data_IF_799400063447
#
_entry.id   IF_799400063447
#
_cell.length_a   1.000
_cell.length_b   1.000
_cell.length_c   1.000
_cell.angle_alpha   90.00
_cell.angle_beta   90.00
_cell.angle_gamma   90.00
#
_symmetry.space_group_name_H-M   'P 1'
#
loop_
_entity.id
_entity.type
_entity.pdbx_description
1 polymer ?
#
# COMPACT_ATOMS: atom_id res chain seq x y z
N UNK A 1 -24.73 2.09 -11.44
CA UNK A 1 -23.40 1.24 -11.62
C UNK A 1 -23.18 0.37 -10.52
N UNK A 2 -23.05 -1.19 -10.93
CA UNK A 2 -22.36 -2.11 -9.66
C UNK A 2 -21.17 -1.78 -9.73
N UNK A 3 -19.77 -2.50 -9.28
CA UNK A 3 -18.62 -2.55 -9.68
C UNK A 3 -17.96 -4.24 -9.22
N UNK A 4 -17.50 -4.46 -9.67
CA UNK A 4 -16.27 -5.86 -9.70
C UNK A 4 -15.32 -5.54 -8.40
N UNK A 5 -15.74 -5.50 -7.68
CA UNK A 5 -14.24 -5.72 -6.84
C UNK A 5 -13.29 -6.97 -7.07
N UNK A 6 -12.30 -7.06 -8.01
CA UNK A 6 -11.19 -8.01 -7.96
C UNK A 6 -9.71 -7.93 -7.38
N UNK A 7 -9.22 -8.74 -6.86
CA UNK A 7 -8.48 -9.47 -6.25
C UNK A 7 -7.46 -10.40 -7.33
N UNK A 8 -6.44 -10.19 -7.64
CA UNK A 8 -5.51 -11.73 -8.27
C UNK A 8 -4.41 -11.57 -7.79
N UNK A 9 -4.00 -12.86 -6.99
CA UNK A 9 -3.38 -13.72 -6.28
C UNK A 9 -2.01 -13.22 -7.66
N UNK A 10 -1.17 -12.94 -7.64
CA UNK A 10 -0.13 -12.80 -8.90
C UNK A 10 1.27 -13.94 -8.79
N UNK A 11 0.89 -15.36 -9.67
CA UNK A 11 2.14 -16.06 -9.19
C UNK A 11 3.32 -15.73 -9.28
N UNK A 12 3.77 -14.42 -9.95
CA UNK A 12 4.71 -14.12 -9.74
C UNK A 12 5.41 -12.98 -8.70
N UNK A 13 4.69 -13.17 -7.43
CA UNK A 13 5.14 -12.45 -6.14
C UNK A 13 5.09 -13.87 -5.07
N UNK A 14 5.37 -15.05 -5.85
CA UNK A 14 5.36 -16.30 -4.96
C UNK A 14 5.83 -17.33 -5.22
N UNK A 15 6.82 -16.88 -6.44
CA UNK A 15 8.10 -17.38 -6.97
C UNK A 15 9.19 -17.14 -6.15
N UNK A 16 11.05 -17.63 -6.50
CA UNK A 16 12.07 -16.94 -5.94
C UNK A 16 12.27 -15.51 -6.58
N UNK A 17 13.04 -14.79 -6.07
CA UNK A 17 13.87 -13.94 -6.16
C UNK A 17 14.71 -14.19 -6.83
N UNK A 18 15.54 -13.02 -7.52
CA UNK A 18 16.75 -13.40 -8.24
C UNK A 18 18.15 -14.02 -7.58
N UNK A 19 17.59 -13.81 -5.97
CA UNK A 19 18.95 -14.34 -5.08
C UNK A 19 18.52 -15.16 -4.46
N UNK A 20 17.39 -15.86 -5.24
CA UNK A 20 17.36 -17.46 -4.35
C UNK A 20 16.57 -17.81 -3.37
N UNK A 21 15.97 -16.20 -2.37
CA UNK A 21 14.70 -16.13 -1.55
C UNK A 21 13.77 -16.13 -2.14
N UNK A 22 12.46 -16.56 -1.57
CA UNK A 22 10.99 -16.38 -1.80
C UNK A 22 10.51 -14.83 -1.71
N UNK A 23 10.00 -14.11 -3.13
CA UNK A 23 9.41 -13.34 -3.38
C UNK A 23 8.61 -12.72 -2.38
N UNK A 24 7.87 -13.28 -2.19
CA UNK A 24 7.16 -13.51 -0.86
C UNK A 24 7.20 -14.06 0.18
N UNK A 25 7.69 -14.05 1.47
CA UNK A 25 8.02 -14.96 2.28
C UNK A 25 6.41 -15.65 2.92
N UNK A 26 6.22 -16.55 4.09
CA UNK A 26 5.23 -16.66 4.59
C UNK A 26 4.70 -15.97 5.38
N UNK A 27 4.94 -14.87 6.13
CA UNK A 27 4.65 -14.06 7.02
C UNK A 27 4.01 -13.21 6.68
N UNK A 28 4.34 -12.78 5.29
CA UNK A 28 3.79 -11.47 4.72
C UNK A 28 2.53 -11.98 3.78
N UNK A 29 2.62 -13.40 2.98
CA UNK A 29 2.07 -14.04 2.34
C UNK A 29 0.70 -14.35 3.29
N UNK A 30 0.79 -14.59 4.48
CA UNK A 30 -0.20 -14.79 5.85
C UNK A 30 -1.28 -13.10 5.91
N UNK A 31 -0.45 -12.53 6.35
CA UNK A 31 -0.75 -11.02 6.45
C UNK A 31 -1.73 -10.49 5.09
N UNK A 32 -1.06 -10.84 3.77
CA UNK A 32 -1.72 -10.53 2.74
C UNK A 32 -3.13 -11.30 2.51
N UNK A 33 -3.00 -12.50 2.83
CA UNK A 33 -4.64 -13.50 2.39
C UNK A 33 -5.17 -13.03 3.85
N UNK A 34 -4.98 -13.02 4.96
CA UNK A 34 -5.91 -11.92 6.04
C UNK A 34 -6.60 -10.86 5.73
N UNK A 35 -5.76 -9.79 5.05
CA UNK A 35 -5.99 -8.53 4.33
C UNK A 35 -7.14 -8.27 3.94
N UNK A 36 -6.55 -9.85 2.50
CA UNK A 36 -7.81 -9.91 1.12
C UNK A 36 -9.13 -10.64 2.17
N UNK A 37 -9.11 -11.49 2.59
CA UNK A 37 -10.26 -11.97 3.56
C UNK A 37 -11.53 -10.82 4.27
N UNK A 38 -10.07 -9.84 5.12
CA UNK A 38 -11.09 -8.66 5.57
C UNK A 38 -11.81 -7.79 4.47
N UNK A 39 -10.84 -7.71 3.35
CA UNK A 39 -11.58 -6.97 2.52
C UNK A 39 -12.96 -7.01 2.03
N UNK A 40 -12.85 -8.49 1.67
CA UNK A 40 -14.12 -9.50 0.88
C UNK A 40 -15.31 -9.27 2.16
N UNK A 41 -15.03 -9.53 3.67
CA UNK A 41 -15.49 -9.23 4.70
C UNK A 41 -16.12 -7.86 4.77
N UNK A 42 -15.50 -6.93 4.50
CA UNK A 42 -15.95 -5.51 4.32
C UNK A 42 -16.56 -5.10 3.07
N UNK A 43 -16.58 -5.98 2.02
CA UNK A 43 -17.38 -5.50 0.55
C UNK A 43 -18.58 -5.86 1.08
N UNK A 44 -18.28 -7.38 1.56
CA UNK A 44 -19.81 -8.02 1.92
C UNK A 44 -21.13 -7.11 2.93
N UNK A 45 -20.51 -7.27 3.77
CA UNK A 45 -20.80 -6.21 4.80
C UNK A 45 -21.53 -4.78 4.32
N UNK A 46 -21.16 -4.13 3.32
CA UNK A 46 -21.90 -3.29 2.51
C UNK A 46 -22.55 -4.08 1.14
N UNK A 47 -22.87 -5.07 0.98
CA UNK A 47 -24.00 -5.12 -0.44
C UNK A 47 -23.30 -5.64 -1.15
N UNK A 48 -21.99 -5.91 -1.20
CA UNK A 48 -21.23 -5.86 -2.45
C UNK A 48 -20.37 -8.07 -1.97
N UNK A 49 -19.26 -8.20 -3.20
CA UNK A 49 -18.22 -8.86 -3.04
C UNK A 49 -17.07 -8.39 -3.19
N UNK A 50 -16.22 -9.52 -3.41
CA UNK A 50 -14.74 -9.70 -3.89
C UNK A 50 -14.25 -10.62 -4.60
N UNK A 51 -14.41 -10.56 -5.77
CA UNK A 51 -13.69 -11.84 -6.59
C UNK A 51 -12.00 -11.94 -6.35
N UNK A 52 -12.42 -13.08 -5.84
CA UNK A 52 -10.45 -13.37 -6.31
C UNK A 52 -10.56 -14.80 -6.97
N UNK A 53 -9.16 -14.39 -7.38
CA UNK A 53 -8.29 -15.53 -8.63
C UNK A 53 -7.40 -15.93 -8.47
N UNK A 54 -6.49 -16.65 -8.55
CA UNK A 54 -4.76 -16.98 -8.61
C UNK A 54 -4.44 -16.43 -10.16
N UNK A 55 -3.69 -15.88 -10.58
CA UNK A 55 -3.66 -15.68 -12.12
C UNK A 55 -2.98 -14.39 -12.64
N UNK A 56 -2.24 -14.03 -13.45
CA UNK A 56 -1.85 -12.97 -14.30
C UNK A 56 -2.78 -12.08 -13.83
N UNK A 57 -2.59 -10.97 -13.66
CA UNK A 57 -4.11 -9.77 -13.76
C UNK A 57 -4.12 -9.46 -15.09
N UNK A 58 -3.01 -9.41 -16.16
CA UNK A 58 -3.40 -9.02 -17.36
C UNK A 58 -4.10 -10.14 -18.16
N UNK A 59 -4.16 -11.70 -17.95
CA UNK A 59 -5.70 -12.13 -18.39
C UNK A 59 -6.45 -12.49 -17.72
N UNK A 60 -6.10 -12.20 -16.04
CA UNK A 60 -7.53 -12.58 -15.43
C UNK A 60 -8.48 -11.22 -15.66
N UNK A 61 -8.44 -10.03 -15.21
CA UNK A 61 -9.02 -8.88 -15.67
C UNK A 61 -9.68 -9.31 -16.95
N UNK A 62 -8.67 -9.62 -18.30
CA UNK A 62 -9.52 -9.57 -19.74
C UNK A 62 -10.48 -10.50 -19.45
N UNK A 63 -10.92 -11.66 -18.90
CA UNK A 63 -11.77 -12.55 -18.65
C UNK A 63 -12.73 -11.71 -17.58
N UNK A 64 -12.56 -11.36 -16.82
CA UNK A 64 -13.90 -11.07 -16.05
C UNK A 64 -14.62 -9.63 -16.75
N UNK A 65 -13.17 -8.71 -17.06
CA UNK A 65 -13.74 -7.49 -18.03
C UNK A 65 -14.94 -7.64 -19.74
N UNK A 66 -14.73 -9.29 -19.61
CA UNK A 66 -15.54 -9.61 -21.12
C UNK A 66 -16.88 -10.62 -20.23
N UNK A 67 -16.57 -10.86 -19.53
CA UNK A 67 -17.76 -11.53 -18.64
C UNK A 67 -19.04 -10.86 -18.14
N UNK A 68 -18.52 -9.48 -17.79
CA UNK A 68 -19.35 -8.73 -17.14
C UNK A 68 -19.92 -7.06 -18.44
N UNK A 69 -18.86 -7.70 -19.52
CA UNK A 69 -19.20 -6.35 -20.13
C UNK A 69 -18.84 -5.52 -19.53
N UNK A 70 -17.82 -5.03 -19.09
CA UNK A 70 -16.94 -3.76 -18.26
C UNK A 70 -16.57 -2.60 -19.38
N UNK A 71 -17.35 -1.34 -18.97
CA UNK A 71 -16.36 -0.47 -19.62
C UNK A 71 -15.01 0.23 -19.26
N UNK A 72 -14.79 0.02 -18.41
CA UNK A 72 -13.61 0.24 -17.40
C UNK A 72 -13.22 -0.57 -16.36
N UNK A 73 -11.34 -0.46 -16.11
CA UNK A 73 -10.89 -0.85 -14.99
C UNK A 73 -10.07 0.24 -13.92
N UNK A 74 -10.47 0.40 -12.68
CA UNK A 74 -10.14 1.24 -12.15
C UNK A 74 -8.90 0.36 -11.03
N UNK A 75 -7.86 1.42 -10.82
CA UNK A 75 -6.58 0.87 -9.89
C UNK A 75 -6.18 2.32 -9.81
N UNK A 76 -5.19 1.62 -8.61
CA UNK A 76 -4.41 2.44 -8.02
C UNK A 76 -3.14 2.17 -8.92
N UNK A 77 -2.46 3.71 -9.18
CA UNK A 77 -1.05 3.86 -9.91
C UNK A 77 0.34 3.50 -8.83
N UNK A 78 0.87 2.43 -9.22
CA UNK A 78 2.06 2.04 -8.87
C UNK A 78 3.22 2.71 -9.24
N UNK A 79 4.54 2.74 -8.17
CA UNK A 79 5.75 2.81 -8.75
C UNK A 79 7.15 2.47 -9.36
N UNK A 80 7.20 1.31 -8.87
CA UNK A 80 8.21 0.20 -8.88
C UNK A 80 7.86 -0.01 -10.18
N UNK A 81 9.62 -0.82 -10.63
CA UNK A 81 9.41 -1.51 -12.30
C UNK A 81 8.72 -2.18 -12.31
N UNK A 82 8.61 -3.40 -11.44
CA UNK A 82 7.98 -4.87 -12.00
C UNK A 82 6.69 -4.64 -12.09
N UNK A 83 5.99 -3.06 -10.83
CA UNK A 83 3.87 -3.30 -11.26
C UNK A 83 4.09 -2.37 -11.95
N UNK A 84 5.04 -1.38 -12.74
CA UNK A 84 4.85 -0.59 -14.22
C UNK A 84 4.66 -1.47 -15.30
N UNK A 85 5.40 -2.36 -14.99
CA UNK A 85 6.11 -3.68 -16.13
C UNK A 85 4.07 -3.79 -16.51
N UNK A 86 3.95 -4.85 -14.85
CA UNK A 86 2.41 -5.52 -14.91
C UNK A 86 1.48 -4.43 -15.64
N UNK A 87 1.27 -3.35 -14.67
CA UNK A 87 0.27 -1.97 -15.47
C UNK A 87 0.62 -2.28 -16.92
N UNK A 88 1.54 -1.98 -17.52
CA UNK A 88 1.66 -1.69 -19.32
C UNK A 88 0.91 -2.79 -19.77
N UNK A 89 1.33 -4.20 -19.13
CA UNK A 89 0.88 -5.13 -19.90
C UNK A 89 -0.87 -5.28 -19.45
N UNK A 90 -1.40 -5.01 -18.43
CA UNK A 90 -2.73 -4.76 -18.33
C UNK A 90 -3.20 -3.59 -19.30
N UNK A 91 -2.94 -2.68 -19.46
CA UNK A 91 -3.04 -1.44 -20.56
C UNK A 91 -3.06 -1.90 -21.83
N UNK A 92 -2.38 -2.30 -22.32
CA UNK A 92 -1.78 -3.11 -24.03
C UNK A 92 -3.22 -4.37 -23.88
N UNK A 93 -3.34 -5.38 -22.78
CA UNK A 93 -4.73 -6.23 -23.04
C UNK A 93 -5.83 -5.94 -22.79
N UNK A 94 -6.30 -4.93 -22.18
CA UNK A 94 -7.52 -4.31 -22.19
C UNK A 94 -7.96 -3.20 -23.40
N UNK A 95 -6.49 -2.42 -23.99
CA UNK A 95 -6.68 -2.02 -25.25
C UNK A 95 -7.40 -2.84 -26.55
N UNK A 96 -7.03 -4.21 -26.63
CA UNK A 96 -7.43 -4.85 -27.37
C UNK A 96 -9.23 -5.20 -27.54
N UNK A 97 -9.58 -5.09 -26.11
CA UNK A 97 -10.36 -5.54 -25.77
C UNK A 97 -11.76 -4.16 -25.48
N UNK A 98 -11.19 -2.80 -26.06
CA UNK A 98 -11.96 -1.83 -25.94
C UNK A 98 -12.18 -1.60 -24.64
N UNK A 99 -11.39 -1.81 -23.56
CA UNK A 99 -12.12 -1.26 -21.82
C UNK A 99 -10.79 -0.40 -21.37
N UNK A 100 -11.57 0.63 -20.88
CA UNK A 100 -10.75 1.65 -20.31
C UNK A 100 -9.92 1.58 -18.73
N UNK A 101 -8.94 1.23 -18.84
CA UNK A 101 -8.15 1.85 -17.60
C UNK A 101 -7.53 2.86 -17.43
N UNK A 102 -8.25 3.38 -16.12
CA UNK A 102 -7.65 4.56 -15.26
C UNK A 102 -7.22 4.30 -14.37
N UNK A 103 -5.98 5.37 -13.96
CA UNK A 103 -4.95 5.25 -13.06
C UNK A 103 -5.24 6.61 -12.07
N UNK A 104 -5.23 5.99 -10.37
CA UNK A 104 -5.60 6.79 -9.72
C UNK A 104 -4.39 6.90 -8.41
N UNK A 105 -4.31 8.48 -8.17
CA UNK A 105 -3.07 8.44 -7.19
C UNK A 105 -3.12 8.72 -5.95
N UNK A 106 -3.24 7.17 -5.12
CA UNK A 106 -3.70 7.04 -3.54
C UNK A 106 -3.01 6.95 -3.00
N UNK A 107 -1.32 6.62 -2.51
CA UNK A 107 -0.44 5.70 -1.96
C UNK A 107 -0.09 6.48 -0.92
N UNK A 108 0.17 8.02 -1.14
CA UNK A 108 0.89 8.99 -0.47
C UNK A 108 0.36 9.43 0.48
N UNK A 109 0.71 10.56 1.50
CA UNK A 109 -0.09 11.32 2.26
C UNK A 109 0.07 13.00 1.70
N UNK A 110 0.42 13.62 0.62
CA UNK A 110 0.12 14.77 -0.34
C UNK A 110 0.04 13.99 -1.59
N UNK A 111 -0.59 14.17 -2.35
CA UNK A 111 -0.63 14.17 -3.46
C UNK A 111 0.29 14.47 -4.75
N UNK A 112 0.33 13.59 -5.83
CA UNK A 112 1.35 14.05 -6.47
C UNK A 112 1.52 15.22 -7.51
N UNK A 113 -0.12 15.49 -7.44
CA UNK A 113 -0.43 16.89 -8.19
C UNK A 113 -0.62 17.98 -7.77
N UNK A 114 -0.27 17.41 -6.30
CA UNK A 114 -0.29 18.98 -5.47
C UNK A 114 1.13 19.53 -4.70
N UNK A 115 2.15 18.93 -5.45
CA UNK A 115 3.51 19.20 -5.61
C UNK A 115 3.75 20.31 -6.09
N UNK A 116 4.78 21.67 -5.36
CA UNK A 116 4.88 22.19 -5.90
C UNK A 116 5.85 22.52 -6.91
N UNK A 117 6.26 21.12 -7.76
CA UNK A 117 7.13 20.75 -8.90
C UNK A 117 6.80 19.56 -9.43
N UNK A 118 7.35 19.77 -10.71
CA UNK A 118 7.21 18.23 -11.37
C UNK A 118 8.09 17.25 -11.30
N UNK A 119 7.46 16.20 -11.19
CA UNK A 119 8.15 14.61 -10.90
C UNK A 119 9.58 15.22 -11.22
N UNK A 120 10.15 15.50 -12.28
CA UNK A 120 11.63 15.39 -12.97
C UNK A 120 12.29 16.38 -11.62
N UNK A 121 11.59 17.62 -11.04
CA UNK A 121 12.10 18.21 -10.30
C UNK A 121 12.35 17.68 -8.96
N UNK A 122 11.59 16.89 -8.63
CA UNK A 122 12.15 16.06 -7.24
C UNK A 122 13.19 16.04 -6.64
N UNK A 123 13.68 16.34 -5.39
CA UNK A 123 15.11 16.76 -5.20
C UNK A 123 15.71 15.25 -4.94
N UNK A 124 16.88 15.02 -4.78
CA UNK A 124 17.96 13.93 -4.74
C UNK A 124 17.57 13.56 -3.02
N UNK A 125 17.53 14.76 -2.20
CA UNK A 125 18.16 14.02 -0.63
C UNK A 125 16.42 15.06 -0.16
N UNK A 126 16.20 13.81 1.24
CA UNK A 126 14.75 14.49 2.11
C UNK A 126 14.70 15.86 2.55
N UNK A 127 16.04 16.64 2.76
CA UNK A 127 15.71 18.01 3.30
C UNK A 127 15.02 18.67 1.87
N UNK A 128 16.31 19.11 0.68
CA UNK A 128 15.32 19.64 0.14
C UNK A 128 13.91 19.37 -0.59
N UNK A 129 13.68 18.01 -0.51
CA UNK A 129 12.02 17.17 -0.48
C UNK A 129 11.30 18.27 0.92
N UNK A 130 11.20 18.27 1.75
CA UNK A 130 10.82 18.52 2.92
C UNK A 130 10.63 20.04 2.69
N UNK A 131 11.72 20.83 2.27
CA UNK A 131 11.67 22.17 2.30
C UNK A 131 10.95 22.87 1.42
N UNK A 132 10.35 22.14 0.04
CA UNK A 132 9.90 22.29 -1.04
C UNK A 132 8.35 21.94 -0.77
N UNK A 133 7.95 21.09 0.08
CA UNK A 133 6.63 20.67 0.52
C UNK A 133 6.33 21.48 1.63
N UNK A 134 6.82 22.18 2.43
CA UNK A 134 6.46 22.92 3.44
C UNK A 134 5.47 23.96 3.38
N UNK A 135 4.08 23.49 3.95
CA UNK A 135 3.37 24.55 3.84
C UNK A 135 2.12 23.82 2.75
N UNK A 136 2.34 22.82 2.57
CA UNK A 136 1.38 21.82 1.54
C UNK A 136 0.35 21.87 2.85
N UNK A 137 -1.00 21.49 2.13
CA UNK A 137 -2.10 21.00 3.08
C UNK A 137 -2.44 19.51 2.12
N UNK A 138 -2.62 19.05 3.41
CA UNK A 138 -3.19 17.03 3.01
C UNK A 138 -4.39 17.23 3.07
N UNK A 139 -4.73 16.89 1.86
CA UNK A 139 -6.08 16.68 1.33
C UNK A 139 -7.41 15.64 2.08
N UNK A 140 -8.11 16.10 2.33
CA UNK A 140 -9.40 15.46 3.33
C UNK A 140 -9.06 14.03 2.52
N UNK A 141 -9.75 13.12 3.61
CA UNK A 141 -9.98 11.71 3.25
C UNK A 141 -11.12 11.78 2.61
N UNK A 142 -11.17 11.22 1.51
CA UNK A 142 -12.69 10.27 0.91
C UNK A 142 -13.33 9.16 1.53
N UNK A 143 -14.53 9.74 2.39
CA UNK A 143 -15.91 8.89 3.08
C UNK A 143 -15.78 7.16 2.47
N UNK A 144 -15.74 6.17 2.83
CA UNK A 144 -16.09 5.20 2.45
C UNK A 144 -17.78 4.78 1.97
N UNK A 145 -18.50 4.52 1.47
CA UNK A 145 -20.02 4.17 0.88
C UNK A 145 -19.96 3.13 1.75
N UNK A 146 -21.46 3.72 2.59
CA UNK A 146 -22.15 2.85 3.36
C UNK A 146 -22.75 1.36 2.72
N UNK A 147 -23.00 1.74 1.68
CA UNK A 147 -23.76 1.03 0.68
C UNK A 147 -23.36 0.51 -0.73
N UNK A 148 -22.91 -0.13 -0.74
CA UNK A 148 -23.00 -0.76 -2.96
C UNK A 148 -23.94 -1.37 -3.20
N UNK A 149 -23.58 -1.21 -4.83
CA UNK A 149 -24.85 -2.13 -5.42
C UNK A 149 -24.75 -3.44 -5.86
N UNK A 150 -24.18 -4.75 -5.60
CA UNK A 150 -23.65 -5.72 -5.73
C UNK A 150 -22.63 -6.06 -6.75
N UNK A 151 -22.69 -6.85 -6.66
CA UNK A 151 -21.84 -7.36 -7.69
C UNK A 151 -22.70 -6.96 -9.16
N UNK A 152 -22.12 -7.00 -10.45
CA UNK A 152 -22.72 -6.94 -11.78
C UNK A 152 -23.47 -8.43 -12.00
N UNK A 153 -24.88 -8.60 -11.97
CA UNK A 153 -25.38 -9.42 -12.21
C UNK A 153 -25.22 -10.61 -14.07
N UNK A 154 -24.22 -9.63 -14.79
CA UNK A 154 -24.16 -10.42 -15.89
C UNK A 154 -22.56 -11.28 -15.55
N UNK A 155 -22.58 -12.30 -16.27
CA UNK A 155 -21.11 -12.74 -16.56
C UNK A 155 -21.41 -13.84 -15.66
N UNK A 156 -22.60 -14.19 -14.40
CA UNK A 156 -22.54 -14.70 -13.25
C UNK A 156 -21.04 -15.25 -12.50
N UNK A 157 -20.20 -14.32 -11.96
CA UNK A 157 -19.16 -14.37 -11.85
C UNK A 157 -18.88 -14.65 -10.40
N UNK A 158 -18.77 -16.36 -10.25
CA UNK A 158 -18.70 -16.28 -8.90
C UNK A 158 -17.02 -15.95 -8.03
N UNK A 159 -17.54 -15.84 -6.83
CA UNK A 159 -16.38 -15.10 -5.80
C UNK A 159 -15.18 -15.70 -5.83
N UNK A 160 -14.92 -17.03 -5.93
CA UNK A 160 -13.83 -18.05 -5.73
C UNK A 160 -13.90 -18.07 -4.54
N UNK A 161 -12.41 -18.72 -4.14
CA UNK A 161 -12.03 -18.95 -3.11
C UNK A 161 -10.73 -18.10 -2.88
N UNK A 162 -10.33 -17.91 -1.20
CA UNK A 162 -8.83 -17.32 -1.07
C UNK A 162 -7.91 -18.14 -0.75
N UNK A 163 -7.04 -17.93 -1.39
CA UNK A 163 -5.81 -19.16 -1.62
C UNK A 163 -5.04 -19.04 -0.20
N UNK A 164 -4.63 -20.36 0.32
CA UNK A 164 -4.12 -20.98 1.39
C UNK A 164 -2.59 -20.70 1.26
N UNK A 165 -1.62 -20.88 1.81
CA UNK A 165 -0.17 -20.28 1.64
C UNK A 165 0.39 -21.83 0.76
N UNK A 166 -0.37 -22.97 0.68
CA UNK A 166 0.01 -24.06 -0.06
C UNK A 166 -0.62 -24.12 -1.47
N UNK A 167 -1.28 -23.15 -1.65
CA UNK A 167 -1.91 -22.59 -2.93
C UNK A 167 -1.40 -21.79 -3.61
N UNK A 168 -0.54 -21.22 -2.92
CA UNK A 168 0.33 -19.94 -2.97
C UNK A 168 2.07 -20.75 -3.11
N UNK A 169 2.11 -22.21 -2.98
CA UNK A 169 3.27 -22.92 -2.78
C UNK A 169 4.61 -22.42 -1.83
N UNK A 170 3.76 -22.23 -0.78
CA UNK A 170 4.50 -21.57 0.34
C UNK A 170 4.36 -22.86 1.64
N UNK A 171 5.50 -22.75 2.77
CA UNK A 171 5.21 -23.41 3.79
C UNK A 171 4.63 -22.71 4.77
N UNK A 172 3.09 -23.49 5.40
CA UNK A 172 2.79 -23.14 6.40
C UNK A 172 3.49 -22.91 7.20
N UNK A 173 3.71 -23.80 7.82
CA UNK A 173 4.56 -24.16 8.98
C UNK A 173 5.62 -23.13 9.56
N UNK A 174 6.05 -22.67 8.23
CA UNK A 174 6.97 -21.34 8.59
C UNK A 174 7.29 -20.41 9.19
N UNK A 175 5.56 -20.45 10.13
CA UNK A 175 4.62 -19.05 10.23
C UNK A 175 4.91 -19.26 12.19
N UNK A 176 5.00 -20.60 12.49
CA UNK A 176 4.75 -21.55 13.42
C UNK A 176 6.28 -20.84 14.09
N UNK A 177 5.81 -21.38 15.04
CA UNK A 177 7.19 -21.52 16.50
C UNK A 177 7.25 -23.08 16.64
N UNK A 178 8.22 -23.46 17.17
CA UNK A 178 8.61 -24.98 17.85
C UNK A 178 7.26 -25.87 18.64
N UNK A 179 6.71 -25.03 19.24
CA UNK A 179 5.60 -25.47 19.82
C UNK A 179 4.35 -25.25 19.48
N UNK A 180 4.48 -25.19 18.15
CA UNK A 180 2.92 -25.17 17.17
C UNK A 180 2.38 -23.74 17.21
N UNK A 181 2.43 -22.78 18.13
CA UNK A 181 1.87 -21.56 18.23
C UNK A 181 2.94 -20.23 16.61
N UNK A 182 1.61 -19.75 16.48
CA UNK A 182 2.24 -18.58 15.74
C UNK A 182 3.46 -17.77 16.42
N UNK A 183 4.49 -17.88 15.67
CA UNK A 183 5.71 -17.29 15.80
C UNK A 183 5.48 -15.64 16.45
N UNK A 184 6.19 -14.88 17.12
CA UNK A 184 6.02 -13.98 17.19
C UNK A 184 5.89 -12.38 16.30
N UNK A 185 6.36 -12.74 14.65
CA UNK A 185 6.40 -12.15 14.28
C UNK A 185 5.18 -12.36 13.06
N UNK A 186 4.62 -13.43 13.09
CA UNK A 186 3.18 -14.17 12.97
C UNK A 186 2.16 -13.70 13.69
N UNK A 187 2.29 -12.90 14.62
CA UNK A 187 1.16 -12.08 15.58
C UNK A 187 0.14 -11.42 15.07
N UNK A 188 0.82 -10.63 13.74
CA UNK A 188 0.28 -9.88 13.47
C UNK A 188 -0.81 -10.07 12.27
N UNK A 189 -2.35 -9.62 12.31
CA UNK A 189 -3.27 -9.55 11.70
C UNK A 189 -3.29 -8.70 10.63
N UNK A 190 -3.55 -9.24 9.70
CA UNK A 190 -3.86 -8.27 8.23
C UNK A 190 -5.47 -8.05 7.92
N UNK A 191 -5.68 -6.95 7.00
CA UNK A 191 -7.14 -6.36 7.06
C UNK A 191 -6.89 -4.92 7.81
N UNK A 192 -7.70 -3.74 7.31
CA UNK A 192 -8.39 -2.90 7.40
C UNK A 192 -9.01 -2.56 8.68
N UNK A 193 -9.82 -3.76 9.76
CA UNK A 193 -10.77 -3.99 10.49
C UNK A 193 -9.67 -3.78 11.96
N UNK A 194 -8.72 -5.08 11.61
CA UNK A 194 -7.27 -4.36 12.64
C UNK A 194 -6.29 -3.52 12.43
N UNK A 195 -6.22 -2.76 11.21
CA UNK A 195 -5.63 -1.69 10.92
C UNK A 195 -6.09 -0.37 11.61
N UNK A 196 -7.50 -0.46 11.94
CA UNK A 196 -8.22 0.23 12.46
C UNK A 196 -7.93 0.56 14.26
N UNK A 197 -8.19 -1.01 14.38
CA UNK A 197 -8.05 -0.75 15.81
C UNK A 197 -6.92 -0.52 16.36
N UNK A 198 -5.68 -1.18 15.45
CA UNK A 198 -4.31 -0.47 15.99
C UNK A 198 -3.87 1.09 16.19
N UNK A 199 -4.52 1.89 14.83
CA UNK A 199 -4.55 2.89 14.72
C UNK A 199 -5.11 3.59 15.99
N UNK A 200 -6.24 3.45 16.57
CA UNK A 200 -7.07 4.11 18.15
C UNK A 200 -5.98 3.87 19.08
N UNK A 201 -5.69 2.54 19.16
CA UNK A 201 -4.58 1.79 20.24
C UNK A 201 -3.11 2.80 20.20
N UNK A 202 -2.60 2.73 18.83
CA UNK A 202 -1.65 3.95 18.68
C UNK A 202 -1.94 5.44 19.00
N UNK A 203 -2.68 6.03 18.67
CA UNK A 203 -3.45 7.42 19.24
C UNK A 203 -3.34 7.44 20.43
N UNK A 204 -4.02 6.61 20.83
CA UNK A 204 -4.08 6.63 22.84
C UNK A 204 -2.66 6.23 23.24
N UNK A 205 -1.55 5.69 22.92
CA UNK A 205 -0.46 5.38 23.08
C UNK A 205 0.13 6.45 23.13
N UNK A 206 0.24 7.71 22.00
CA UNK A 206 0.41 8.78 21.78
C UNK A 206 0.14 9.95 22.54
N UNK A 207 -1.16 9.66 23.04
CA UNK A 207 -1.84 10.87 24.13
C UNK A 207 -1.03 10.58 25.38
N UNK A 208 -0.95 9.34 25.97
CA UNK A 208 -0.41 9.12 27.05
C UNK A 208 1.07 8.99 27.70
N UNK A 209 2.02 9.40 25.94
CA UNK A 209 3.18 9.81 26.32
C UNK A 209 3.95 11.05 25.06
N UNK A 210 3.32 12.36 25.73
CA UNK A 210 3.59 12.87 24.68
C UNK A 210 5.17 12.90 24.67
N UNK A 211 5.69 13.58 23.63
CA UNK A 211 7.24 13.57 22.96
C UNK A 211 7.96 13.94 24.53
N UNK A 212 9.12 13.51 25.22
CA UNK A 212 9.78 13.91 25.93
C UNK A 212 11.34 14.85 24.77
N UNK A 213 11.81 15.83 25.67
CA UNK A 213 12.81 16.19 24.45
C UNK A 213 14.21 15.40 25.05
N UNK A 214 14.62 15.06 23.95
CA UNK A 214 15.98 14.91 23.98
C UNK A 214 17.02 13.22 24.29
N UNK A 215 16.17 12.46 25.58
CA UNK A 215 16.88 11.52 25.94
C UNK A 215 15.95 10.46 25.27
N UNK A 216 16.37 9.96 24.11
CA UNK A 216 16.19 8.93 23.19
C UNK A 216 16.50 7.25 23.29
N UNK A 217 15.98 6.91 24.07
CA UNK A 217 15.54 5.12 24.42
C UNK A 217 14.66 4.58 24.50
N UNK A 218 13.17 5.00 24.66
CA UNK A 218 12.03 4.96 25.02
C UNK A 218 10.76 5.63 24.26
N UNK A 219 11.10 6.06 23.73
CA UNK A 219 10.12 6.92 23.15
C UNK A 219 9.26 5.90 21.83
N UNK A 220 7.93 5.98 21.67
CA UNK A 220 6.99 5.89 21.01
C UNK A 220 7.32 5.89 19.75
N UNK A 221 7.93 6.95 19.56
CA UNK A 221 8.28 7.75 18.30
C UNK A 221 9.64 7.05 17.78
N UNK A 222 10.05 6.88 16.80
CA UNK A 222 10.88 6.12 15.69
C UNK A 222 10.82 4.54 15.76
N UNK A 223 11.18 3.73 15.69
CA UNK A 223 11.42 2.12 15.32
C UNK A 223 9.83 1.61 15.94
N UNK A 224 9.29 1.99 17.27
CA UNK A 224 7.86 1.47 17.89
C UNK A 224 6.64 1.82 16.93
N UNK A 225 6.69 3.05 15.87
CA UNK A 225 5.86 3.27 15.02
C UNK A 225 6.11 2.64 14.09
N UNK A 226 7.47 2.37 13.58
CA UNK A 226 7.40 1.42 12.36
C UNK A 226 7.49 -0.24 12.25
N UNK A 227 6.86 -0.33 13.40
CA UNK A 227 7.17 -2.05 13.36
C UNK A 227 5.50 -2.16 14.01
N UNK A 228 5.03 -1.26 14.39
CA UNK A 228 3.40 -1.51 15.04
C UNK A 228 2.66 -0.82 13.79
N UNK A 229 2.42 -0.23 12.88
CA UNK A 229 1.64 0.25 11.73
C UNK A 229 2.02 0.20 10.29
N UNK A 230 3.25 0.14 10.01
CA UNK A 230 3.66 0.05 8.64
C UNK A 230 3.25 -1.50 7.94
N UNK A 231 3.12 -2.34 8.30
CA UNK A 231 2.79 -3.35 7.68
C UNK A 231 1.01 -3.35 6.85
N UNK A 232 0.14 -2.45 7.47
CA UNK A 232 -1.17 -1.92 7.22
C UNK A 232 -0.75 -0.64 6.05
N UNK A 233 -0.07 0.00 6.59
CA UNK A 233 0.36 1.14 5.06
C UNK A 233 1.09 0.29 3.78
N UNK A 234 1.24 -0.54 4.10
CA UNK A 234 2.29 -1.24 2.80
C UNK A 234 1.23 -1.51 2.21
N UNK A 235 0.24 -2.54 3.04
CA UNK A 235 -0.47 -3.62 2.07
C UNK A 235 -2.36 -2.32 1.57
N UNK A 236 -1.89 -1.20 2.12
CA UNK A 236 -3.32 -0.39 1.69
C UNK A 236 -4.49 -0.57 2.20
N UNK A 237 -4.34 -1.39 3.99
CA UNK A 237 -5.09 -1.23 4.62
C UNK A 237 -5.63 -0.03 5.44
N UNK A 238 -4.94 0.52 5.67
CA UNK A 238 -4.31 2.36 6.40
C UNK A 238 -4.09 2.89 5.50
N UNK A 239 -4.56 4.42 5.22
CA UNK A 239 -4.57 5.21 3.87
C UNK A 239 -3.72 5.62 4.74
N UNK A 240 -2.28 6.62 4.37
CA UNK A 240 -1.77 8.12 5.46
C UNK A 240 -2.46 9.15 5.59
N UNK A 241 -3.41 9.47 4.90
CA UNK A 241 -4.29 10.59 5.12
C UNK A 241 -5.25 10.08 6.31
N UNK A 242 -5.57 9.14 6.13
CA UNK A 242 -6.26 8.36 7.20
C UNK A 242 -5.56 8.40 8.73
N UNK A 243 -4.57 8.24 8.58
CA UNK A 243 -3.86 7.84 9.94
C UNK A 243 -3.65 9.08 10.23
N UNK A 244 -2.86 10.21 9.23
CA UNK A 244 -2.81 11.89 9.58
C UNK A 244 -4.33 12.39 10.40
N UNK A 245 -5.45 12.58 9.88
CA UNK A 245 -6.57 12.63 10.48
C UNK A 245 -6.91 12.60 12.10
N UNK A 246 -6.83 11.14 12.25
CA UNK A 246 -7.21 10.49 13.67
C UNK A 246 -6.06 11.08 14.22
N UNK A 247 -4.47 10.90 14.02
CA UNK A 247 -3.77 11.59 15.07
C UNK A 247 -3.85 12.66 15.14
N UNK A 248 -3.89 13.65 14.25
CA UNK A 248 -4.52 15.23 14.30
C UNK A 248 -5.49 15.57 15.59
N UNK A 249 -6.70 14.59 14.93
CA UNK A 249 -7.92 14.65 15.99
C UNK A 249 -8.03 14.32 17.20
N UNK A 250 -6.85 13.25 17.67
CA UNK A 250 -6.57 12.71 18.98
C UNK A 250 -5.53 13.80 19.75
N UNK A 251 -4.56 14.54 18.78
CA UNK A 251 -3.61 15.99 19.35
C UNK A 251 -4.16 17.22 19.57
N UNK A 252 -5.43 17.16 18.04
CA UNK A 252 -6.31 18.64 18.93
C UNK A 252 -7.23 18.72 20.20
N UNK A 253 -7.81 17.54 20.57
CA UNK A 253 -8.80 17.20 21.69
C UNK A 253 -7.81 17.80 22.86
N UNK A 254 -6.90 17.22 22.89
CA UNK A 254 -5.89 17.44 23.76
C UNK A 254 -5.38 18.79 24.37
N UNK A 255 -4.57 19.43 22.66
CA UNK A 255 -4.47 20.98 23.63
C UNK A 255 -5.49 21.69 23.80
N UNK A 256 -7.41 21.44 23.29
CA UNK A 256 -8.21 22.57 23.80
C UNK A 256 -7.80 22.03 25.65
N UNK A 257 -7.35 21.18 26.23
CA UNK A 257 -7.87 20.94 27.56
C UNK A 257 -6.43 21.27 28.25
N UNK A 258 -5.09 21.86 27.56
CA UNK A 258 -3.65 22.28 28.17
C UNK A 258 -3.75 24.10 27.75
N UNK A 259 -3.56 25.09 28.43
CA UNK A 259 -2.91 25.87 27.85
C UNK A 259 -1.47 25.75 27.68
N UNK A 260 -0.73 25.17 26.34
CA UNK A 260 0.54 24.96 26.60
C UNK A 260 0.55 25.22 24.66
N UNK A 261 1.30 26.50 24.91
CA UNK A 261 2.11 26.60 23.00
C UNK A 261 3.30 25.27 22.61
N UNK A 262 2.79 24.07 23.42
CA UNK A 262 4.01 23.44 22.64
C UNK A 262 2.99 22.24 21.72
N UNK A 263 2.68 22.81 20.70
CA UNK A 263 1.97 21.83 19.91
C UNK A 263 2.45 21.44 18.26
N UNK A 264 3.53 21.59 18.79
CA UNK A 264 4.11 21.37 17.45
C UNK A 264 5.30 20.17 17.02
N UNK A 265 5.58 19.30 18.92
CA UNK A 265 6.71 18.66 18.56
C UNK A 265 6.36 17.06 17.76
N UNK A 266 4.93 16.55 18.64
CA UNK A 266 4.56 15.36 18.22
C UNK A 266 3.94 15.27 17.22
N UNK A 267 3.16 16.22 16.42
CA UNK A 267 2.72 16.39 14.85
C UNK A 267 3.94 16.62 13.94
N UNK A 268 4.60 17.37 14.07
CA UNK A 268 6.03 17.14 13.82
C UNK A 268 6.98 15.85 13.41
N UNK A 269 6.43 14.91 14.42
CA UNK A 269 7.45 13.57 14.22
C UNK A 269 6.38 13.13 13.35
N UNK A 270 5.52 13.08 13.58
CA UNK A 270 4.33 11.97 12.48
C UNK A 270 4.38 12.36 11.11
N UNK A 271 4.46 14.13 10.77
CA UNK A 271 4.45 14.44 9.62
C UNK A 271 6.16 13.87 9.17
N UNK A 272 6.92 13.77 9.60
CA UNK A 272 8.53 13.68 9.68
C UNK A 272 8.53 11.99 8.74
N UNK A 273 8.12 11.07 9.89
CA UNK A 273 8.17 9.83 9.50
C UNK A 273 7.10 9.35 7.89
N UNK A 274 6.10 10.37 8.18
CA UNK A 274 5.22 10.01 7.02
C UNK A 274 5.72 10.64 5.60
N UNK A 275 6.07 12.01 5.44
CA UNK A 275 7.24 12.57 4.37
C UNK A 275 8.10 11.76 4.26
N UNK A 276 8.71 10.66 5.23
CA UNK A 276 9.92 10.16 4.57
C UNK A 276 8.95 8.63 3.44
N UNK A 277 8.33 8.39 4.06
CA UNK A 277 7.66 7.53 3.23
C UNK A 277 7.16 7.85 1.82
N UNK A 278 6.42 8.83 1.64
CA UNK A 278 6.38 10.04 0.31
C UNK A 278 7.34 10.30 -0.01
N UNK A 279 8.12 10.62 0.20
CA UNK A 279 9.87 10.74 -0.70
C UNK A 279 10.25 9.90 -0.87
N UNK A 280 10.10 8.68 -0.29
CA UNK A 280 10.79 7.31 -1.07
C UNK A 280 9.87 7.20 -2.47
N UNK A 281 8.30 7.30 -2.04
CA UNK A 281 7.73 6.99 -3.44
C UNK A 281 8.08 7.92 -4.36
N UNK A 282 7.72 8.76 -4.02
CA UNK A 282 8.03 10.06 -5.22
C UNK A 282 9.34 9.93 -6.03
N UNK A 283 10.64 9.62 -5.39
CA UNK A 283 11.61 9.22 -6.09
C UNK A 283 12.31 8.62 -6.88
N UNK A 284 11.55 7.43 -6.44
CA UNK A 284 11.28 5.74 -6.77
C UNK A 284 10.28 6.47 -7.79
N UNK A 285 9.34 6.73 -8.11
CA UNK A 285 8.59 7.38 -9.21
C UNK A 285 9.34 7.84 -10.68
N UNK A 286 10.53 9.09 -9.85
CA UNK A 286 11.26 9.87 -10.87
C UNK A 286 12.31 9.16 -11.45
N UNK A 287 12.58 8.03 -11.01
CA UNK A 287 14.06 7.03 -11.44
C UNK A 287 12.75 6.26 -12.06
N UNK A 288 11.76 5.34 -11.55
CA UNK A 288 11.22 4.54 -12.84
C UNK A 288 10.70 4.92 -13.88
N UNK A 289 10.62 6.27 -14.36
CA UNK A 289 9.79 7.14 -15.31
C UNK A 289 11.37 7.68 -15.86
N UNK A 290 11.81 7.94 -15.48
CA UNK A 290 13.49 8.03 -16.45
C UNK A 290 13.94 7.09 -16.68
N UNK A 291 13.34 5.31 -16.70
CA UNK A 291 14.22 4.37 -16.87
C UNK A 291 12.94 4.14 -18.30
N UNK A 292 12.05 4.23 -18.56
CA UNK A 292 11.30 4.47 -20.00
C UNK A 292 11.79 5.13 -21.02
N UNK A 293 13.04 6.32 -20.66
CA UNK A 293 13.52 6.63 -21.82
C UNK A 293 15.41 6.50 -22.06
N UNK A 294 15.50 5.34 -21.23
CA UNK A 294 17.21 5.11 -21.09
C UNK A 294 17.65 4.13 -21.46
N UNK A 295 16.38 3.28 -22.44
CA UNK A 295 16.56 1.50 -22.82
C UNK A 295 16.47 2.42 -24.85
N UNK A 296 18.65 2.78 -24.73
CA UNK A 296 19.37 2.51 -25.89
C UNK A 296 20.71 2.97 -25.14
N UNK A 297 21.46 1.66 -24.89
CA UNK A 297 22.79 1.14 -25.43
C UNK A 297 22.71 0.02 -25.00
N UNK A 298 23.23 -1.25 -25.15
CA UNK A 298 23.52 -1.77 -24.26
C UNK A 298 25.36 -1.67 -24.18
N UNK A 299 25.19 -2.26 -22.66
CA UNK A 299 26.54 -2.04 -21.83
C UNK A 299 27.45 -3.22 -22.77
N UNK A 300 28.26 -2.59 -23.31
CA UNK A 300 29.57 -3.36 -24.15
C UNK A 300 30.27 -3.94 -23.13
N UNK A 301 30.40 -5.21 -22.35
CA UNK A 301 31.90 -5.75 -21.42
C UNK A 301 33.03 -5.60 -22.12
N UNK A 302 33.70 -4.64 -21.07
CA UNK A 302 35.42 -4.54 -21.47
C UNK A 302 35.63 -6.10 -20.97
N UNK A 303 35.49 -6.38 -22.08
CA UNK A 303 36.82 -7.69 -21.65
C UNK A 303 38.88 -7.13 -21.08
N UNK A 304 38.59 -7.48 -20.45
CA UNK A 304 39.99 -7.48 -19.85
C UNK A 304 41.11 -8.08 -20.47
N UNK A 305 41.83 -7.39 -21.93
CA UNK A 305 43.20 -7.81 -22.41
C UNK A 305 44.30 -8.56 -21.08
N UNK A 306 44.41 -9.85 -21.26
CA UNK A 306 45.82 -10.07 -20.77
C UNK A 306 47.15 -9.82 -21.96
N UNK A 307 47.83 -8.96 -21.38
CA UNK A 307 49.37 -9.01 -22.03
C UNK A 307 49.99 -8.75 -20.63
#
# INVERSE_FOLDING_TARGET
MSVLPVYCFDPRDYGKSSSGFDKTGPFRASFLVESVSDLRKNLRARGSDLVVRIGKPETVLVELAKAIGADAVYVHREVSKEEAKSEAKIETAMKDEGVEVKYFWGSTLYHLEDLPFELQGMPTNYGGFREKVQGLKVRDTIAALDQLKGLPSRGDVEPGEIPSLVDLGLNPNATLSQDGKPSANGSLVGGETEAMQRLQKFAAECKAQPPKSKDGTNSIYGANFSCKISPWLAMGCLSPRHMFDELKKTASRTISASNRKDGDDGMNWLMFELLWRDFFRFITAKYSSATKHANATPATACTGALA
#
